data_IF_873573023163
#
_entry.id   IF_873573023163
#
_cell.length_a   1.000
_cell.length_b   1.000
_cell.length_c   1.000
_cell.angle_alpha   90.00
_cell.angle_beta   90.00
_cell.angle_gamma   90.00
#
_symmetry.space_group_name_H-M   'P 1'
#
loop_
_entity.id
_entity.type
_entity.pdbx_description
1 polymer ?
#
# COMPACT_ATOMS: atom_id res chain seq x y z
N UNK A 1 30.57 -30.51 17.39
CA UNK A 1 31.80 -29.44 17.08
C UNK A 1 31.69 -28.12 16.53
N UNK A 2 30.83 -27.93 15.35
CA UNK A 2 31.14 -26.65 14.75
C UNK A 2 30.69 -24.86 15.38
N UNK A 3 29.99 -25.13 16.73
CA UNK A 3 29.89 -23.73 17.60
C UNK A 3 31.14 -23.56 18.35
N UNK A 4 31.92 -24.30 18.85
CA UNK A 4 33.04 -24.05 19.73
C UNK A 4 34.27 -23.51 18.48
N UNK A 5 34.13 -22.79 17.66
CA UNK A 5 34.98 -22.50 16.90
C UNK A 5 35.02 -21.06 16.39
N UNK A 6 34.01 -20.24 17.16
CA UNK A 6 33.40 -19.11 16.94
C UNK A 6 33.76 -18.27 17.63
N UNK A 7 34.77 -17.55 18.26
CA UNK A 7 35.24 -17.08 19.25
C UNK A 7 34.58 -15.69 19.63
N UNK A 8 34.04 -15.11 18.72
CA UNK A 8 33.50 -13.86 18.57
C UNK A 8 32.26 -13.76 17.63
N UNK A 9 31.26 -12.60 18.32
CA UNK A 9 30.00 -12.63 17.39
C UNK A 9 29.92 -12.34 16.04
N UNK A 10 29.55 -13.44 15.20
CA UNK A 10 29.92 -13.12 13.70
C UNK A 10 28.81 -12.20 12.95
N UNK A 11 27.94 -11.94 13.93
CA UNK A 11 26.90 -10.89 13.22
C UNK A 11 26.97 -9.77 13.24
N UNK A 12 26.95 -8.89 12.15
CA UNK A 12 27.19 -7.58 12.05
C UNK A 12 26.64 -6.67 13.11
N UNK A 13 26.60 -5.40 13.47
CA UNK A 13 26.24 -4.72 14.57
C UNK A 13 24.84 -4.66 13.85
N UNK A 14 23.47 -4.47 14.63
CA UNK A 14 22.55 -4.31 13.14
C UNK A 14 21.42 -2.87 13.95
N UNK A 15 21.57 -1.73 13.36
CA UNK A 15 20.58 -0.83 14.11
C UNK A 15 19.36 -0.52 13.16
N UNK A 16 18.36 -0.42 14.08
CA UNK A 16 17.00 -0.32 13.38
C UNK A 16 16.76 1.01 14.09
N UNK A 17 16.43 2.02 12.62
CA UNK A 17 15.85 2.91 12.82
C UNK A 17 14.35 2.98 12.56
N UNK A 18 13.69 3.86 13.46
CA UNK A 18 12.35 4.23 13.48
C UNK A 18 12.03 5.62 13.11
N UNK A 19 11.91 6.36 11.48
CA UNK A 19 11.20 7.50 10.99
C UNK A 19 10.28 7.58 11.95
N UNK A 20 10.04 8.84 12.49
CA UNK A 20 8.96 9.33 13.24
C UNK A 20 7.60 10.18 12.09
N UNK A 21 8.14 9.71 10.65
CA UNK A 21 7.59 10.28 9.20
C UNK A 21 7.05 9.05 8.87
N UNK A 22 5.82 9.10 8.92
CA UNK A 22 5.24 7.68 7.80
C UNK A 22 5.27 8.06 6.03
N UNK A 23 6.19 8.90 5.61
CA UNK A 23 6.06 9.34 4.62
C UNK A 23 7.09 8.37 3.89
N UNK A 24 7.22 7.62 2.66
CA UNK A 24 8.03 6.61 1.79
C UNK A 24 9.61 7.77 1.90
N UNK A 25 8.70 8.78 0.76
CA UNK A 25 9.50 9.73 0.31
C UNK A 25 10.85 10.02 1.72
N UNK A 26 10.21 10.58 2.53
CA UNK A 26 11.46 10.95 3.91
C UNK A 26 12.13 9.86 4.18
N UNK A 27 11.24 8.05 4.16
CA UNK A 27 12.40 6.96 4.90
C UNK A 27 13.14 6.80 3.66
N UNK A 28 12.50 6.55 2.39
CA UNK A 28 14.08 6.60 1.35
C UNK A 28 14.95 7.59 1.22
N UNK A 29 14.91 8.99 1.91
CA UNK A 29 16.08 9.57 1.89
C UNK A 29 16.99 9.77 3.02
N UNK A 30 16.39 9.47 4.10
CA UNK A 30 17.15 8.90 5.38
C UNK A 30 17.53 7.22 5.43
N UNK A 31 17.00 6.37 4.36
CA UNK A 31 17.73 5.56 3.90
C UNK A 31 19.34 5.98 3.05
N UNK A 32 18.90 6.75 2.33
CA UNK A 32 19.69 7.52 1.15
C UNK A 32 21.54 7.98 2.26
N UNK A 33 20.56 8.74 2.90
CA UNK A 33 21.37 9.85 3.98
C UNK A 33 22.50 9.01 5.21
N UNK A 34 22.45 8.14 5.57
CA UNK A 34 22.26 6.44 6.19
C UNK A 34 23.56 6.01 5.54
N UNK A 35 23.02 5.41 4.23
CA UNK A 35 23.82 4.52 3.54
C UNK A 35 25.37 5.42 2.53
N UNK A 36 25.26 6.94 3.30
CA UNK A 36 26.82 7.92 3.00
C UNK A 36 27.63 7.54 4.06
N UNK A 37 27.28 7.26 5.24
CA UNK A 37 27.58 7.51 6.51
C UNK A 37 28.87 6.01 5.99
N UNK A 38 29.94 6.23 6.37
CA UNK A 38 31.46 5.39 6.43
C UNK A 38 31.01 4.33 7.05
N UNK A 39 30.43 4.53 8.12
CA UNK A 39 30.67 3.40 8.92
C UNK A 39 29.28 2.22 9.13
N UNK A 40 28.04 2.69 7.81
CA UNK A 40 27.12 1.70 7.46
C UNK A 40 27.64 0.59 6.33
N UNK A 41 27.72 -0.83 6.68
CA UNK A 41 27.87 -1.14 5.22
C UNK A 41 26.69 -1.40 4.45
N UNK A 42 25.34 -1.53 5.14
CA UNK A 42 24.62 -1.46 4.30
C UNK A 42 22.96 -1.33 4.85
N UNK A 43 22.30 -0.05 4.32
CA UNK A 43 21.49 0.87 4.64
C UNK A 43 20.33 -0.14 4.02
N UNK A 44 19.56 -1.19 4.12
CA UNK A 44 18.02 -1.72 3.69
C UNK A 44 17.09 -1.03 4.28
N UNK A 45 15.93 -0.06 3.32
CA UNK A 45 14.62 -0.17 3.73
C UNK A 45 13.51 -1.33 3.56
N UNK A 46 13.17 -1.53 4.26
CA UNK A 46 12.12 -3.47 4.17
C UNK A 46 10.81 -2.25 3.35
N UNK A 47 11.10 -1.12 2.61
CA UNK A 47 9.86 -1.03 1.76
C UNK A 47 9.69 -1.31 0.52
N UNK A 48 10.46 -2.04 0.04
CA UNK A 48 10.12 -2.40 -1.54
C UNK A 48 8.53 -3.58 -1.43
N UNK A 49 8.81 -4.21 -0.03
CA UNK A 49 7.41 -5.45 -0.16
C UNK A 49 6.16 -4.34 0.15
N UNK A 50 6.39 -3.58 0.84
CA UNK A 50 4.75 -2.51 1.01
C UNK A 50 4.91 -1.62 0.12
N UNK A 51 5.70 -1.80 -0.46
CA UNK A 51 5.97 -0.50 -1.73
C UNK A 51 4.74 -1.24 -2.52
N UNK A 52 5.36 -2.29 -3.05
CA UNK A 52 4.13 -3.33 -4.18
C UNK A 52 2.92 -3.92 -3.50
N UNK A 53 2.77 -3.29 -2.32
CA UNK A 53 1.31 -4.05 -1.58
C UNK A 53 0.29 -2.89 -1.81
N UNK A 54 1.23 -1.72 -1.15
CA UNK A 54 0.37 -0.39 -1.79
C UNK A 54 -0.12 -0.63 -2.84
N UNK A 55 0.70 -0.61 -4.20
CA UNK A 55 0.59 -0.80 -5.77
C UNK A 55 -0.89 -1.51 -6.24
N UNK A 56 -1.04 -2.90 -5.27
CA UNK A 56 -1.69 -3.93 -5.57
C UNK A 56 -3.05 -2.98 -4.55
N UNK A 57 -2.79 -2.47 -3.96
CA UNK A 57 -4.14 -2.06 -3.20
C UNK A 57 -4.50 -0.61 -3.90
N UNK A 58 -3.54 -0.25 -4.43
CA UNK A 58 -4.57 0.99 -5.10
C UNK A 58 -5.25 0.49 -6.25
N UNK A 59 -4.45 -0.27 -6.78
CA UNK A 59 -5.44 -1.00 -8.26
C UNK A 59 -6.25 -1.82 -7.65
N UNK A 60 -6.87 -2.26 -6.72
CA UNK A 60 -7.99 -2.77 -5.77
C UNK A 60 -9.10 -1.71 -5.75
N UNK A 61 -8.57 -0.64 -5.09
CA UNK A 61 -9.43 0.68 -4.93
C UNK A 61 -9.81 1.05 -6.43
N UNK A 62 -9.25 1.36 -6.85
CA UNK A 62 -9.69 1.75 -8.56
C UNK A 62 -10.73 0.89 -9.08
N UNK A 63 -11.06 -0.04 -8.70
CA UNK A 63 -11.89 -1.10 -8.93
C UNK A 63 -13.10 -0.88 -8.12
N UNK A 64 -13.07 -1.23 -7.03
CA UNK A 64 -14.37 -0.73 -6.20
C UNK A 64 -15.03 0.56 -6.21
N UNK A 65 -14.12 1.53 -6.76
CA UNK A 65 -14.99 2.79 -6.79
C UNK A 65 -15.33 2.69 -8.49
N UNK A 66 -14.87 2.15 -9.23
CA UNK A 66 -15.49 1.76 -10.40
C UNK A 66 -16.96 0.78 -10.53
N UNK A 67 -16.61 0.06 -9.73
CA UNK A 67 -17.57 -0.68 -9.42
C UNK A 67 -18.85 -0.37 -8.42
N UNK A 68 -18.96 0.27 -7.59
CA UNK A 68 -19.75 1.71 -6.88
C UNK A 68 -20.28 2.60 -7.84
N UNK A 69 -19.53 3.10 -8.65
CA UNK A 69 -20.06 4.45 -9.74
C UNK A 69 -21.42 3.74 -10.34
N UNK A 70 -20.97 2.32 -10.99
CA UNK A 70 -21.46 1.26 -11.75
C UNK A 70 -22.76 0.58 -10.86
N UNK A 71 -22.90 0.38 -10.09
CA UNK A 71 -23.97 -0.35 -9.70
C UNK A 71 -25.05 1.42 -9.23
N UNK A 72 -24.12 2.19 -8.27
CA UNK A 72 -25.19 3.88 -8.59
C UNK A 72 -25.82 3.95 -9.80
N UNK A 73 -25.25 3.83 -10.35
CA UNK A 73 -26.13 4.37 -12.19
C UNK A 73 -26.93 3.08 -12.20
N UNK A 74 -26.65 1.89 -11.67
CA UNK A 74 -27.86 1.10 -12.20
C UNK A 74 -28.95 0.69 -11.25
N UNK A 75 -28.95 1.18 -10.79
CA UNK A 75 -29.98 1.45 -9.68
C UNK A 75 -30.57 2.83 -9.75
N UNK A 76 -30.00 3.82 -9.99
CA UNK A 76 -30.68 4.79 -10.68
C UNK A 76 -31.18 4.54 -11.70
N UNK A 77 -31.03 4.25 -12.49
CA UNK A 77 -31.30 3.59 -13.83
C UNK A 77 -32.82 3.12 -14.10
N UNK A 78 -32.88 1.68 -13.17
CA UNK A 78 -33.95 1.05 -12.48
C UNK A 78 -35.03 1.79 -11.79
N UNK A 79 -34.71 2.94 -10.92
CA UNK A 79 -35.50 3.87 -10.35
C UNK A 79 -36.16 4.48 -11.44
N UNK A 80 -35.61 5.09 -12.47
CA UNK A 80 -36.44 6.05 -13.19
C UNK A 80 -37.45 5.94 -14.23
N UNK A 81 -36.14 4.29 -14.87
CA UNK A 81 -37.65 3.39 -15.69
C UNK A 81 -38.81 2.82 -14.85
N UNK A 82 -38.77 2.98 -13.32
CA UNK A 82 -40.07 2.50 -12.57
C UNK A 82 -40.46 3.63 -12.37
N UNK A 83 -40.56 4.69 -11.85
CA UNK A 83 -41.00 6.22 -12.08
C UNK A 83 -42.34 6.05 -13.70
N UNK A 84 -40.93 6.10 -14.78
CA UNK A 84 -41.71 6.07 -16.22
C UNK A 84 -42.73 5.05 -16.14
N UNK A 85 -42.59 3.54 -16.09
CA UNK A 85 -43.66 3.05 -16.41
C UNK A 85 -44.51 3.28 -15.14
N UNK A 86 -44.60 3.27 -13.81
CA UNK A 86 -46.10 3.65 -12.47
C UNK A 86 -46.95 5.00 -13.59
N UNK A 87 -45.82 5.72 -13.99
CA UNK A 87 -46.98 6.70 -14.61
C UNK A 87 -47.61 6.38 -15.87
N UNK A 88 -47.40 5.72 -16.86
CA UNK A 88 -47.49 4.97 -17.97
C UNK A 88 -48.82 4.45 -17.45
N UNK A 89 -48.88 3.55 -16.63
CA UNK A 89 -49.61 2.62 -16.15
C UNK A 89 -50.80 3.15 -15.89
N UNK A 90 -51.08 4.86 -15.42
CA UNK A 90 -52.27 5.34 -14.72
C UNK A 90 -52.88 6.16 -16.02
N UNK A 91 -52.37 6.01 -17.32
CA UNK A 91 -52.55 6.59 -18.11
C UNK A 91 -53.74 6.05 -18.79
N UNK A 92 -53.77 4.73 -18.62
CA UNK A 92 -54.84 4.16 -19.07
C UNK A 92 -55.60 3.77 -18.16
#
# INVERSE_FOLDING_TARGET
DLLQELGENPLPAVVVVYPSVTDLEAAEKLRGDLAKMGEVDLAQLDAQWVQRLYAILDLGRRLVVALSIGLALAVLLVIINTIRLAIESRRD
#
